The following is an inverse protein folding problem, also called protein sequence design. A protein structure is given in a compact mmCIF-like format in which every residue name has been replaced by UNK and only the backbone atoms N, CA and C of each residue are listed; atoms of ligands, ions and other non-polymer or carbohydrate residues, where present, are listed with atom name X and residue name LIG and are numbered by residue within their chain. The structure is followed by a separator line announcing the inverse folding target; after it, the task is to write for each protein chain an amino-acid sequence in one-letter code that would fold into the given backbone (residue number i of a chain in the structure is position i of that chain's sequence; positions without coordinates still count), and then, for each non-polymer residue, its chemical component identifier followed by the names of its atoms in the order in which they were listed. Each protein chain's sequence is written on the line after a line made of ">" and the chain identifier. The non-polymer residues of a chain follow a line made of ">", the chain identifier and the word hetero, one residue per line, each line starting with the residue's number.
data_IF_858269378804
#
_entry.id   IF_858269378804
#
_cell.length_a   1.000
_cell.length_b   1.000
_cell.length_c   1.000
_cell.angle_alpha   90.00
_cell.angle_beta   90.00
_cell.angle_gamma   90.00
#
_symmetry.space_group_name_H-M   'P 1'
#
loop_
_entity.id
_entity.type
_entity.pdbx_description
1 polymer ?
#
# COMPACT_ATOMS: atom_id res chain seq x y z
N UNK A 1 -19.18 -12.62 -19.91
CA UNK A 1 -19.50 -13.10 -18.66
C UNK A 1 -18.17 -13.68 -17.72
N UNK A 2 -17.62 -14.45 -18.29
CA UNK A 2 -16.27 -15.04 -17.63
C UNK A 2 -15.05 -14.62 -17.21
N UNK A 3 -14.61 -12.99 -18.31
CA UNK A 3 -13.85 -12.18 -17.65
C UNK A 3 -14.10 -11.77 -16.15
N UNK A 4 -15.05 -10.93 -15.84
CA UNK A 4 -15.82 -10.81 -14.67
C UNK A 4 -15.64 -11.78 -13.59
N UNK A 5 -16.00 -12.86 -14.03
CA UNK A 5 -15.78 -14.20 -12.88
C UNK A 5 -14.28 -14.40 -12.45
N UNK A 6 -13.43 -14.39 -13.28
CA UNK A 6 -11.88 -14.29 -13.26
C UNK A 6 -11.46 -13.28 -12.72
N UNK A 7 -11.93 -11.62 -12.66
CA UNK A 7 -11.44 -10.47 -12.34
C UNK A 7 -11.60 -10.82 -10.59
N UNK A 8 -12.81 -10.96 -10.54
CA UNK A 8 -13.35 -11.24 -9.12
C UNK A 8 -12.39 -12.08 -8.02
N UNK A 9 -12.60 -13.63 -8.94
CA UNK A 9 -11.67 -14.39 -8.04
C UNK A 9 -9.96 -13.87 -8.08
N UNK A 10 -9.98 -13.45 -8.70
CA UNK A 10 -8.22 -12.39 -9.26
C UNK A 10 -8.40 -11.64 -7.55
N UNK A 11 -9.14 -10.77 -7.80
CA UNK A 11 -9.63 -9.86 -6.69
C UNK A 11 -9.57 -9.86 -5.27
N UNK A 12 -10.46 -10.72 -4.73
CA UNK A 12 -10.23 -12.26 -3.91
C UNK A 12 -8.91 -12.61 -3.66
N UNK A 13 -8.45 -13.55 -3.99
CA UNK A 13 -7.39 -13.64 -4.16
C UNK A 13 -6.31 -12.87 -3.45
N UNK A 14 -6.04 -11.88 -4.28
CA UNK A 14 -4.90 -10.67 -4.09
C UNK A 14 -5.58 -9.90 -2.80
N UNK A 15 -6.55 -9.81 -2.22
CA UNK A 15 -6.94 -9.66 -0.88
C UNK A 15 -7.05 -10.63 0.20
N UNK A 16 -6.89 -11.55 -0.13
CA UNK A 16 -6.07 -12.81 0.98
C UNK A 16 -5.02 -13.04 0.75
N UNK A 17 -4.20 -12.64 0.10
CA UNK A 17 -2.18 -12.56 -0.09
C UNK A 17 -2.22 -11.21 0.60
N UNK A 18 -2.94 -10.14 0.52
CA UNK A 18 -2.27 -9.01 1.03
C UNK A 18 -2.89 -8.92 2.59
N UNK A 19 -3.74 -9.48 3.22
CA UNK A 19 -3.89 -9.92 4.27
C UNK A 19 -2.56 -10.76 4.65
N UNK A 20 -2.31 -11.53 4.21
CA UNK A 20 -1.53 -12.64 4.96
C UNK A 20 -0.10 -11.84 4.52
N UNK A 21 0.45 -10.72 3.84
CA UNK A 21 1.46 -10.41 3.71
C UNK A 21 1.31 -8.88 5.16
N UNK A 22 0.26 -8.65 5.32
CA UNK A 22 0.00 -7.67 6.46
C UNK A 22 0.75 -8.13 7.41
N UNK A 23 -0.01 -9.34 7.90
CA UNK A 23 0.32 -10.11 8.92
C UNK A 23 2.16 -10.59 9.19
N UNK A 24 2.75 -10.92 8.48
CA UNK A 24 4.18 -11.42 7.96
C UNK A 24 4.87 -10.50 8.72
N UNK A 25 4.22 -8.92 7.62
CA UNK A 25 4.99 -7.92 8.09
C UNK A 25 5.15 -7.18 9.73
N UNK A 26 3.66 -7.27 10.03
CA UNK A 26 3.59 -6.63 11.24
C UNK A 26 4.46 -7.59 12.22
N UNK A 27 4.14 -9.27 12.13
CA UNK A 27 4.91 -10.01 12.94
C UNK A 27 6.53 -9.66 12.52
N UNK A 28 6.99 -9.58 11.32
CA UNK A 28 8.31 -9.62 11.30
C UNK A 28 8.82 -8.36 11.98
N UNK A 29 8.11 -7.29 11.78
CA UNK A 29 8.82 -5.76 12.54
C UNK A 29 8.47 -5.80 14.09
N UNK A 30 7.99 -6.79 14.62
CA UNK A 30 7.62 -7.29 16.10
C UNK A 30 8.84 -8.26 16.43
N UNK A 31 9.54 -8.64 15.95
CA UNK A 31 10.01 -9.98 16.48
C UNK A 31 11.55 -10.35 15.42
N UNK A 32 12.89 -11.04 16.51
CA UNK A 32 13.85 -10.75 15.91
C UNK A 32 14.60 -9.84 15.52
N UNK A 33 15.70 -9.90 14.08
CA UNK A 33 16.47 -9.28 14.04
C UNK A 33 16.00 -7.46 14.23
N UNK A 34 14.59 -7.04 13.94
CA UNK A 34 14.89 -5.83 14.17
C UNK A 34 14.59 -5.70 15.42
N UNK A 35 13.86 -5.73 16.18
CA UNK A 35 13.55 -5.96 17.67
C UNK A 35 14.85 -5.76 18.56
N UNK A 36 15.88 -6.79 18.00
CA UNK A 36 17.02 -6.77 18.54
C UNK A 36 17.93 -5.88 18.70
N UNK A 37 17.78 -5.46 17.33
CA UNK A 37 18.88 -4.32 16.49
C UNK A 37 18.75 -2.98 16.86
N UNK A 38 17.10 -2.58 16.47
CA UNK A 38 17.03 -1.44 16.94
C UNK A 38 16.27 -0.99 18.11
N UNK A 39 15.91 -1.86 19.00
CA UNK A 39 15.40 -1.82 20.45
C UNK A 39 15.99 -2.21 21.18
N UNK A 40 17.31 -2.96 20.90
CA UNK A 40 18.67 -2.95 22.34
C UNK A 40 19.62 -2.62 22.18
N UNK A 41 20.56 -1.96 20.93
CA UNK A 41 21.60 -1.34 21.10
C UNK A 41 22.38 -0.65 20.13
N UNK A 42 21.81 -0.73 19.00
CA UNK A 42 22.72 -0.24 18.13
C UNK A 42 22.99 1.29 17.72
N UNK A 43 22.12 1.75 16.30
CA UNK A 43 21.50 2.90 16.05
C UNK A 43 20.79 3.51 16.54
N UNK A 44 19.36 2.99 17.66
CA UNK A 44 18.53 3.24 17.96
C UNK A 44 19.24 4.15 19.42
N UNK A 45 20.08 4.24 19.93
CA UNK A 45 20.50 4.57 21.07
C UNK A 45 20.80 6.09 20.82
N UNK A 46 20.59 6.50 20.22
CA UNK A 46 20.33 8.14 19.97
C UNK A 46 19.39 9.02 19.31
N UNK A 47 18.53 8.02 18.95
CA UNK A 47 17.27 8.33 18.21
C UNK A 47 16.35 8.67 19.03
N UNK A 48 15.42 9.96 19.27
CA UNK A 48 13.74 9.73 19.96
C UNK A 48 13.18 8.69 19.42
N UNK A 49 12.16 8.22 19.92
CA UNK A 49 11.21 7.13 19.78
C UNK A 49 10.50 7.30 18.39
N UNK A 50 9.81 8.88 18.10
CA UNK A 50 9.21 8.81 16.85
C UNK A 50 10.04 8.48 15.93
N UNK A 51 11.47 9.08 15.91
CA UNK A 51 12.84 8.63 15.07
C UNK A 51 12.56 7.39 14.43
N UNK A 52 12.95 6.99 15.79
CA UNK A 52 12.95 5.30 15.29
C UNK A 52 11.87 4.66 14.52
N UNK A 53 10.65 4.82 15.09
CA UNK A 53 9.31 4.10 14.48
C UNK A 53 9.42 4.70 12.89
N UNK A 54 9.86 5.78 12.72
CA UNK A 54 9.94 6.52 11.08
C UNK A 54 10.56 5.44 10.36
N UNK A 55 12.39 5.36 11.00
CA UNK A 55 13.56 4.79 10.48
C UNK A 55 13.14 3.10 10.31
N UNK A 56 12.68 2.48 11.00
CA UNK A 56 12.18 0.79 11.13
C UNK A 56 11.58 1.14 9.75
N UNK A 57 10.19 1.82 10.04
CA UNK A 57 8.94 1.70 8.66
C UNK A 57 9.80 2.22 7.47
N UNK A 58 10.47 2.93 7.25
CA UNK A 58 11.20 3.28 5.89
C UNK A 58 11.98 1.63 5.51
N UNK A 59 12.85 1.69 6.42
CA UNK A 59 13.61 0.51 6.33
C UNK A 59 12.91 -1.16 6.07
N UNK A 60 11.97 -1.19 6.57
CA UNK A 60 10.87 -2.35 6.60
C UNK A 60 10.23 -2.53 4.95
N UNK A 61 9.80 -1.08 4.78
CA UNK A 61 9.21 -0.74 3.51
C UNK A 61 10.28 -1.36 2.29
N UNK A 62 11.52 -0.45 2.31
CA UNK A 62 12.56 -0.69 1.45
C UNK A 62 12.95 -2.71 1.23
N UNK A 63 12.90 -3.00 2.08
CA UNK A 63 13.27 -4.21 2.21
C UNK A 63 12.52 -4.73 1.42
N UNK A 64 11.02 -5.06 1.71
CA UNK A 64 10.06 -5.49 1.15
C UNK A 64 10.30 -5.13 -0.91
N UNK A 65 10.15 -3.98 -0.86
CA UNK A 65 10.39 -3.37 -2.27
C UNK A 65 11.62 -3.71 -3.27
N UNK A 66 12.46 -4.13 -2.69
CA UNK A 66 13.95 -4.67 -2.94
C UNK A 66 13.76 -6.29 -3.42
N UNK A 67 13.24 -6.78 -2.01
CA UNK A 67 12.65 -8.11 -2.59
C UNK A 67 12.14 -8.67 -3.71
N UNK A 68 10.89 -7.30 -3.63
CA UNK A 68 10.05 -7.96 -4.98
C UNK A 68 10.57 -7.78 -6.40
N UNK A 69 11.29 -6.07 -6.30
CA UNK A 69 12.12 -6.20 -7.31
C UNK A 69 12.85 -7.24 -8.02
N UNK A 70 13.82 -7.76 -6.64
CA UNK A 70 14.72 -8.65 -7.30
C UNK A 70 14.05 -10.27 -8.02
N UNK A 71 12.75 -10.08 -7.01
CA UNK A 71 11.44 -11.28 -7.72
C UNK A 71 11.18 -11.16 -8.82
N UNK A 72 10.45 -9.98 -9.14
CA UNK A 72 9.77 -9.53 -10.42
C UNK A 72 11.10 -9.43 -11.69
N UNK A 73 12.20 -8.78 -11.84
CA UNK A 73 13.58 -8.84 -12.22
C UNK A 73 13.98 -10.46 -12.93
N UNK A 74 14.25 -11.28 -12.03
CA UNK A 74 14.23 -13.20 -11.93
C UNK A 74 12.82 -13.83 -12.70
N UNK A 75 11.99 -13.08 -12.41
CA UNK A 75 10.88 -13.64 -13.35
C UNK A 75 10.84 -12.79 -13.86
N UNK A 76 11.25 -11.82 -15.02
CA UNK A 76 10.98 -10.76 -15.98
C UNK A 76 11.94 -12.00 -17.00
N UNK A 77 13.24 -12.12 -16.89
CA UNK A 77 14.22 -13.31 -16.96
C UNK A 77 14.01 -14.53 -17.47
N UNK A 78 12.87 -15.10 -16.85
CA UNK A 78 13.05 -16.65 -16.83
C UNK A 78 11.72 -16.38 -18.26
N UNK A 79 11.05 -15.54 -18.39
CA UNK A 79 9.64 -14.84 -19.44
C UNK A 79 10.80 -14.63 -20.80
N UNK A 80 12.19 -13.93 -20.63
CA UNK A 80 12.73 -13.62 -21.92
C UNK A 80 12.04 -12.02 -21.77
N UNK A 81 11.31 -11.81 -20.79
CA UNK A 81 10.88 -9.91 -21.38
C UNK A 81 11.84 -9.00 -20.68
N UNK A 82 13.25 -9.46 -20.27
CA UNK A 82 14.66 -8.46 -20.17
C UNK A 82 14.61 -7.10 -20.92
N UNK A 83 14.00 -7.37 -22.15
CA UNK A 83 15.08 -6.44 -23.39
C UNK A 83 13.67 -5.43 -23.14
N UNK A 84 12.60 -6.00 -23.26
CA UNK A 84 11.04 -5.38 -23.18
C UNK A 84 11.03 -4.47 -21.96
N UNK A 85 11.54 -4.98 -20.67
CA UNK A 85 11.67 -3.95 -19.62
C UNK A 85 12.51 -2.41 -19.87
N UNK A 86 13.93 -2.71 -20.47
CA UNK A 86 15.03 -2.02 -20.68
C UNK A 86 14.37 -1.26 -21.44
N UNK A 87 13.85 -1.47 -22.94
CA UNK A 87 12.95 -0.55 -23.83
C UNK A 87 12.15 0.42 -23.46
N UNK A 88 11.04 -0.22 -22.28
CA UNK A 88 9.99 0.27 -21.60
C UNK A 88 10.32 1.35 -21.16
N UNK A 89 10.96 1.09 -20.47
CA UNK A 89 11.79 2.24 -19.31
C UNK A 89 11.88 3.67 -20.15
N UNK A 90 12.10 3.85 -21.05
CA UNK A 90 12.48 5.19 -21.96
C UNK A 90 11.08 5.87 -22.08
N UNK A 91 9.97 5.10 -22.54
CA UNK A 91 9.09 5.72 -23.21
C UNK A 91 8.15 6.34 -22.34
N UNK A 92 7.27 7.29 -22.75
CA UNK A 92 6.40 7.60 -22.48
C UNK A 92 5.46 7.31 -20.84
N UNK A 93 4.81 6.19 -21.51
CA UNK A 93 4.44 4.99 -20.25
C UNK A 93 5.21 4.38 -19.39
N UNK A 94 6.21 4.26 -19.97
CA UNK A 94 7.59 3.95 -18.57
C UNK A 94 7.66 5.31 -17.64
N UNK A 95 8.16 6.00 -17.79
CA UNK A 95 8.13 7.05 -17.02
C UNK A 95 7.02 7.20 -15.96
N UNK A 96 5.75 7.18 -16.86
CA UNK A 96 4.49 7.56 -15.84
C UNK A 96 4.20 6.30 -15.10
N UNK A 97 5.01 5.25 -15.11
CA UNK A 97 4.77 4.52 -14.65
C UNK A 97 6.17 4.53 -13.54
N UNK A 98 6.90 4.66 -13.62
CA UNK A 98 8.42 5.38 -12.76
C UNK A 98 7.67 6.45 -12.08
N UNK A 99 7.36 7.51 -12.15
CA UNK A 99 6.52 8.05 -11.39
C UNK A 99 5.50 7.87 -10.48
N UNK A 100 4.44 7.14 -10.96
CA UNK A 100 3.77 6.67 -10.31
C UNK A 100 3.90 5.47 -8.93
N UNK A 101 4.94 5.15 -9.42
CA UNK A 101 5.77 3.95 -8.56
C UNK A 101 6.80 5.07 -7.23
N UNK A 102 7.18 5.91 -8.07
CA UNK A 102 7.87 6.72 -6.33
C UNK A 102 6.92 7.03 -5.37
N UNK A 103 5.49 7.34 -6.04
CA UNK A 103 4.52 8.11 -5.06
C UNK A 103 4.00 6.57 -4.77
N UNK A 104 3.52 5.64 -5.29
CA UNK A 104 2.70 4.37 -5.01
C UNK A 104 4.01 3.09 -3.68
N UNK A 105 5.12 3.68 -4.21
CA UNK A 105 6.43 2.80 -3.22
C UNK A 105 6.76 3.62 -2.11
N UNK A 106 8.03 4.31 -2.33
CA UNK A 106 8.44 4.59 -1.34
C UNK A 106 7.58 5.86 -0.11
N UNK A 107 6.73 6.34 -0.79
CA UNK A 107 5.92 7.30 0.02
C UNK A 107 4.78 6.35 0.83
N UNK A 108 4.48 5.88 -0.58
CA UNK A 108 3.17 5.19 0.40
C UNK A 108 3.27 4.07 1.47
N UNK A 109 4.17 3.32 0.69
CA UNK A 109 4.42 2.20 1.55
C UNK A 109 5.35 2.69 2.86
N UNK A 110 5.93 3.42 3.11
CA UNK A 110 6.67 4.10 4.20
C UNK A 110 5.22 4.80 5.09
N UNK A 111 4.65 5.17 4.71
CA UNK A 111 3.53 5.47 5.15
C UNK A 111 2.63 4.76 6.01
N UNK A 112 2.14 3.49 5.23
CA UNK A 112 1.75 2.43 5.53
C UNK A 112 2.24 1.42 6.59
N UNK A 113 3.27 1.42 6.65
CA UNK A 113 4.72 0.86 7.56
C UNK A 113 4.37 1.73 9.03
N UNK A 114 4.62 3.00 8.92
CA UNK A 114 4.26 3.94 9.71
C UNK A 114 3.02 3.65 10.43
N UNK A 115 1.89 3.54 10.03
CA UNK A 115 0.56 3.67 10.33
C UNK A 115 0.73 1.67 10.86
N UNK A 116 0.81 1.25 10.69
CA UNK A 116 1.21 -0.22 11.39
C UNK A 116 1.93 -0.64 12.64
N UNK A 117 2.60 0.47 12.15
CA UNK A 117 3.43 0.62 13.45
C UNK A 117 2.99 1.19 14.92
N UNK A 118 2.20 2.64 14.39
CA UNK A 118 1.48 3.14 15.53
C UNK A 118 0.17 2.93 15.55
N UNK A 119 -0.12 2.19 14.56
CA UNK A 119 -1.77 2.01 15.03
C UNK A 119 -2.17 0.37 14.91
N UNK A 120 -1.24 -0.57 14.72
CA UNK A 120 -1.46 -1.45 13.93
C UNK A 120 -2.39 -1.91 12.95
N UNK A 121 -2.93 -3.33 13.34
CA UNK A 121 -3.79 -3.76 12.13
C UNK A 121 -4.70 -3.23 11.65
N UNK A 122 -5.82 -2.08 12.46
CA UNK A 122 -6.59 -1.37 12.20
C UNK A 122 -6.70 -0.09 11.11
N UNK A 123 -5.27 -0.06 10.42
CA UNK A 123 -5.15 1.21 9.08
C UNK A 123 -4.83 0.00 7.91
N UNK A 124 -5.15 -1.29 8.09
CA UNK A 124 -5.45 -1.72 6.95
C UNK A 124 -6.59 -2.04 6.13
N UNK A 125 -7.84 -1.77 6.29
CA UNK A 125 -9.19 -1.08 6.13
C UNK A 125 -9.39 -0.08 5.42
N UNK A 126 -8.60 1.10 6.20
CA UNK A 126 -7.91 2.05 5.99
C UNK A 126 -7.18 2.38 4.74
N UNK A 127 -6.21 1.65 4.58
CA UNK A 127 -5.08 1.91 3.78
C UNK A 127 -6.00 1.04 2.18
N UNK A 128 -7.15 -0.15 2.20
CA UNK A 128 -7.72 -0.60 1.47
C UNK A 128 -8.76 0.58 0.45
N UNK A 129 -8.53 1.33 1.22
CA UNK A 129 -9.68 2.82 0.56
C UNK A 129 -8.74 3.02 -0.91
N UNK A 130 -7.44 2.51 -0.87
CA UNK A 130 -7.18 3.15 -2.53
C UNK A 130 -7.67 2.38 -3.76
N UNK A 131 -8.25 1.67 -3.58
CA UNK A 131 -8.81 1.06 -4.74
C UNK A 131 -10.17 2.07 -5.07
N UNK A 132 -11.10 2.55 -3.65
CA UNK A 132 -11.57 3.10 -4.24
C UNK A 132 -11.64 4.74 -4.68
N UNK A 133 -10.21 5.05 -3.66
CA UNK A 133 -9.20 6.41 -4.15
C UNK A 133 -9.24 6.16 -5.53
N UNK A 134 -8.94 5.60 -6.36
CA UNK A 134 -8.08 4.72 -7.69
C UNK A 134 -9.34 5.30 -8.42
N UNK A 135 -10.59 4.64 -8.28
CA UNK A 135 -11.94 4.77 -8.97
C UNK A 135 -12.24 6.58 -9.33
N UNK A 136 -12.05 6.91 -8.09
CA UNK A 136 -12.40 8.49 -7.83
C UNK A 136 -11.41 9.47 -8.89
N UNK A 137 -10.81 9.15 -8.92
CA UNK A 137 -9.19 9.29 -9.88
C UNK A 137 -9.38 9.28 -10.87
N UNK A 138 -9.65 7.98 -11.22
CA UNK A 138 -9.86 7.61 -12.73
C UNK A 138 -10.99 8.73 -13.59
N UNK A 139 -11.88 8.39 -12.55
CA UNK A 139 -13.70 9.05 -12.87
C UNK A 139 -13.28 10.58 -13.38
N UNK A 140 -11.98 11.14 -12.38
CA UNK A 140 -11.91 12.40 -12.69
C UNK A 140 -11.19 13.08 -13.94
N UNK A 141 -9.90 12.11 -13.92
CA UNK A 141 -8.44 12.36 -14.95
C UNK A 141 -9.75 11.79 -15.97
N UNK A 142 -9.65 10.46 -16.25
CA UNK A 142 -9.77 10.16 -17.60
C UNK A 142 -11.31 9.96 -17.59
N UNK A 143 -12.38 10.37 -17.07
CA UNK A 143 -13.41 10.85 -17.48
C UNK A 143 -14.11 9.11 -17.74
N UNK A 144 -13.75 8.35 -16.71
CA UNK A 144 -14.56 6.61 -16.88
C UNK A 144 -15.72 7.04 -16.26
N UNK A 145 -16.35 5.90 -16.61
CA UNK A 145 -17.78 5.88 -16.14
C UNK A 145 -17.75 5.15 -14.63
N UNK A 146 -18.13 5.12 -13.99
CA UNK A 146 -19.08 3.99 -12.72
C UNK A 146 -19.87 3.69 -12.78
N UNK A 147 -19.68 2.34 -12.82
CA UNK A 147 -21.18 1.63 -12.65
C UNK A 147 -21.84 1.46 -11.28
N UNK A 148 -23.24 1.83 -11.44
CA UNK A 148 -23.85 1.49 -10.18
C UNK A 148 -23.38 0.74 -8.81
N UNK A 149 -23.13 -0.58 -9.46
CA UNK A 149 -22.15 -1.16 -8.52
C UNK A 149 -21.17 -0.85 -8.22
N UNK A 150 -20.00 0.02 -8.91
CA UNK A 150 -19.02 0.33 -8.39
C UNK A 150 -19.15 1.70 -7.69
N UNK A 151 -20.13 2.34 -7.54
CA UNK A 151 -20.68 3.57 -6.31
C UNK A 151 -21.05 2.47 -5.38
N UNK A 152 -21.59 1.96 -5.47
CA UNK A 152 -22.32 1.18 -4.49
C UNK A 152 -20.57 0.55 -3.39
N UNK A 153 -19.66 -0.27 -3.92
CA UNK A 153 -18.58 -0.60 -3.54
C UNK A 153 -17.82 0.22 -2.56
N UNK A 154 -17.85 1.61 -3.73
CA UNK A 154 -16.64 2.53 -2.60
C UNK A 154 -17.76 2.85 -1.57
N UNK A 155 -18.94 3.28 -1.46
CA UNK A 155 -19.70 3.47 -0.07
C UNK A 155 -19.15 2.07 0.65
N UNK A 156 -19.57 1.30 0.08
CA UNK A 156 -19.59 -0.35 1.44
C UNK A 156 -18.03 0.26 1.84
N UNK A 157 -17.10 0.32 1.17
CA UNK A 157 -15.73 0.28 1.71
C UNK A 157 -15.16 1.08 2.67
N UNK A 158 -15.75 2.71 2.39
CA UNK A 158 -15.64 3.99 3.25
C UNK A 158 -16.55 3.43 4.24
N UNK A 159 -17.59 2.69 4.04
CA UNK A 159 -18.18 2.46 5.17
C UNK A 159 -17.75 1.39 6.65
N UNK A 160 -17.25 0.61 6.16
CA UNK A 160 -16.61 -0.53 6.30
C UNK A 160 -15.31 0.41 6.93
N UNK A 161 -14.31 1.20 6.39
CA UNK A 161 -13.18 1.41 6.81
C UNK A 161 -13.49 2.30 8.11
N UNK A 162 -14.78 3.09 8.34
CA UNK A 162 -14.92 4.41 9.52
C UNK A 162 -15.24 3.45 10.26
N UNK A 163 -16.17 2.28 10.15
CA UNK A 163 -16.55 1.22 11.24
C UNK A 163 -15.53 0.94 11.57
N UNK A 164 -14.29 0.33 11.26
CA UNK A 164 -13.42 -0.40 11.31
C UNK A 164 -12.59 0.70 12.68
N UNK A 165 -12.11 1.61 12.06
CA UNK A 165 -11.56 2.70 12.39
C UNK A 165 -12.18 3.34 13.69
N UNK A 166 -13.92 3.01 13.55
CA UNK A 166 -14.65 3.65 15.24
C UNK A 166 -14.46 2.47 16.25
N UNK A 167 -14.48 1.34 15.91
CA UNK A 167 -14.87 0.16 16.71
C UNK A 167 -13.34 -1.04 17.05
N UNK A 168 -12.37 -0.61 16.02
CA UNK A 168 -11.45 -1.46 15.86
C UNK A 168 -10.47 -1.21 17.05
N UNK A 169 -10.74 -0.28 18.40
CA UNK A 169 -10.26 -0.04 19.60
C UNK A 169 -10.78 -0.43 20.66
N UNK A 170 -12.29 -1.28 20.18
CA UNK A 170 -13.40 -1.72 21.02
C UNK A 170 -14.19 -0.52 21.19
N UNK A 171 -15.42 -0.47 22.13
CA UNK A 171 -16.21 0.02 22.02
C UNK A 171 -16.42 0.97 23.49
N UNK A 172 -16.12 2.06 23.31
CA UNK A 172 -15.38 2.46 25.25
C UNK A 172 -16.79 2.99 25.38
N UNK A 173 -16.55 3.30 26.73
CA UNK A 173 -17.87 3.77 27.78
C UNK A 173 -17.73 5.04 27.13
N UNK A 174 -19.14 5.35 26.76
CA UNK A 174 -19.24 6.87 26.40
C UNK A 174 -19.48 7.57 24.52
N UNK A 175 -19.73 6.02 24.08
CA UNK A 175 -20.18 6.02 22.68
C UNK A 175 -18.71 7.09 21.86
N UNK A 176 -19.48 7.51 20.91
CA UNK A 176 -18.34 7.88 19.64
C UNK A 176 -17.59 9.03 20.39
N UNK A 177 -17.79 9.82 21.34
CA UNK A 177 -17.42 10.76 21.61
C UNK A 177 -16.22 10.37 22.86
N UNK A 178 -15.88 9.32 23.30
CA UNK A 178 -15.04 8.58 23.99
C UNK A 178 -14.05 7.91 23.30
N UNK A 179 -14.49 7.84 21.77
CA UNK A 179 -13.27 6.83 20.70
C UNK A 179 -12.41 8.04 20.55
N UNK A 180 -12.88 9.05 20.71
CA UNK A 180 -11.80 10.40 20.19
C UNK A 180 -10.71 10.80 21.05
N UNK A 181 -11.77 10.80 22.59
CA UNK A 181 -11.20 10.88 23.27
C UNK A 181 -10.29 10.11 24.38
N UNK A 182 -9.91 8.96 23.81
CA UNK A 182 -9.38 7.90 24.39
C UNK A 182 -8.24 7.41 23.38
N UNK A 183 -8.19 7.83 22.17
CA UNK A 183 -7.15 7.45 21.10
C UNK A 183 -5.81 8.34 21.45
N UNK A 184 -5.09 7.32 21.57
CA UNK A 184 -2.95 7.86 21.71
C UNK A 184 -2.92 8.55 20.24
N UNK A 185 -2.32 10.14 20.89
CA UNK A 185 -1.62 10.48 19.87
C UNK A 185 -1.06 10.34 18.44
N UNK A 186 -0.49 8.83 18.90
CA UNK A 186 0.05 7.67 17.55
C UNK A 186 -0.75 7.24 17.17
N UNK A 187 -1.64 6.74 17.85
CA UNK A 187 -2.47 6.02 17.01
C UNK A 187 -3.45 6.92 15.88
N UNK A 188 -3.30 7.96 16.22
CA UNK A 188 -3.92 9.49 15.18
C UNK A 188 -3.05 9.70 14.40
N UNK A 189 -1.63 9.97 14.33
CA UNK A 189 -0.33 9.52 13.13
C UNK A 189 -0.84 8.42 12.53
N UNK A 190 -0.47 6.68 13.06
CA UNK A 190 -1.06 5.89 12.04
C UNK A 190 -2.19 6.24 11.11
N UNK A 191 -3.57 6.45 11.42
CA UNK A 191 -4.48 6.54 10.98
C UNK A 191 -3.99 7.38 9.43
N UNK A 192 -3.89 9.16 10.25
CA UNK A 192 -3.51 9.50 9.16
C UNK A 192 -2.30 8.93 8.49
N UNK A 193 -1.39 8.40 8.32
CA UNK A 193 -0.36 7.63 7.80
C UNK A 193 -0.84 6.73 6.52
N UNK A 194 -2.10 5.90 7.34
CA UNK A 194 -2.58 4.83 6.79
C UNK A 194 -3.50 5.41 5.36
N UNK A 195 -3.95 6.73 5.57
CA UNK A 195 -4.77 7.70 4.42
C UNK A 195 -4.10 8.48 3.44
N UNK A 196 -2.50 8.77 3.90
CA UNK A 196 -1.32 8.74 3.30
C UNK A 196 -1.18 7.73 1.93
N UNK A 197 -1.02 6.55 2.69
CA UNK A 197 -0.52 5.48 1.93
C UNK A 197 -1.67 4.86 0.78
N UNK A 198 -3.43 5.10 1.06
CA UNK A 198 -4.41 5.07 0.66
C UNK A 198 -4.44 6.13 -0.50
N UNK A 199 -3.95 7.21 -0.21
CA UNK A 199 -4.01 8.28 -1.34
C UNK A 199 -3.09 7.82 -2.25
N UNK A 200 -1.97 7.67 -2.05
CA UNK A 200 -0.31 7.40 -2.57
C UNK A 200 -0.91 6.33 -4.11
N UNK A 201 -1.10 5.20 -2.80
CA UNK A 201 -1.56 3.59 -4.02
C UNK A 201 -2.65 4.01 -4.74
N UNK A 202 -3.63 5.06 -4.15
CA UNK A 202 -5.04 5.46 -5.16
C UNK A 202 -4.31 5.88 -6.49
N UNK A 203 -3.61 7.14 -6.13
CA UNK A 203 -2.94 7.96 -7.52
C UNK A 203 -1.82 6.58 -8.59
N UNK A 204 -1.13 6.20 -7.65
CA UNK A 204 -0.63 5.30 -8.22
C UNK A 204 -1.30 4.31 -9.17
N UNK A 205 -2.19 3.33 -8.60
CA UNK A 205 -3.34 2.51 -9.04
C UNK A 205 -4.17 3.42 -10.25
N UNK A 206 -4.56 4.52 -10.18
CA UNK A 206 -4.89 5.07 -11.22
C UNK A 206 -4.26 5.65 -12.41
N UNK A 207 -2.92 6.27 -11.99
CA UNK A 207 -2.14 6.39 -13.48
C UNK A 207 -1.21 5.42 -14.00
N UNK A 208 -0.70 4.22 -12.60
CA UNK A 208 -0.02 3.24 -13.34
C UNK A 208 -1.10 2.25 -14.27
N UNK A 209 -2.16 2.19 -14.00
CA UNK A 209 -3.53 1.24 -15.13
C UNK A 209 -3.38 2.19 -15.91
N UNK A 210 -3.39 3.02 -16.13
CA UNK A 210 -3.78 4.05 -17.79
C UNK A 210 -2.32 3.81 -18.52
N UNK A 211 -1.28 3.67 -17.91
CA UNK A 211 0.28 3.20 -18.46
C UNK A 211 0.43 1.93 -18.46
N UNK A 212 -0.51 0.94 -17.79
CA UNK A 212 -0.81 -0.68 -18.20
C UNK A 212 -1.51 -0.81 -19.14
N UNK A 213 -2.24 0.17 -20.04
CA UNK A 213 -2.86 -0.26 -21.23
C UNK A 213 -2.04 -0.23 -22.00
N UNK A 214 -0.70 0.36 -22.28
CA UNK A 214 0.23 1.36 -23.21
C UNK A 214 1.17 0.38 -23.06
N UNK A 215 1.83 -0.72 -21.81
CA UNK A 215 3.06 -1.31 -21.86
C UNK A 215 1.98 -2.79 -21.29
N UNK A 216 3.08 -4.23 -21.65
CA UNK A 216 2.53 -5.19 -21.28
C UNK A 216 2.75 -5.02 -19.94
N UNK A 217 1.83 -5.61 -18.86
CA UNK A 217 1.19 -6.14 -17.53
C UNK A 217 2.64 -6.79 -16.91
N UNK A 218 3.71 -7.79 -17.88
CA UNK A 218 4.92 -8.32 -17.08
C UNK A 218 5.78 -7.09 -16.98
N UNK A 219 6.21 -6.55 -17.73
CA UNK A 219 6.81 -5.13 -18.03
C UNK A 219 6.86 -4.19 -16.57
N UNK A 220 5.03 -3.54 -17.44
CA UNK A 220 4.51 -2.70 -16.27
C UNK A 220 5.05 -3.01 -14.62
N UNK A 221 5.01 -4.05 -14.25
CA UNK A 221 4.84 -5.12 -12.66
C UNK A 221 6.76 -4.51 -12.60
N UNK A 222 7.27 -5.24 -13.61
CA UNK A 222 8.70 -4.66 -13.13
C UNK A 222 9.78 -3.49 -13.35
N UNK A 223 8.72 -2.61 -14.04
CA UNK A 223 9.01 -0.69 -13.56
C UNK A 223 8.97 -0.74 -12.33
N UNK A 224 7.38 -0.71 -11.77
CA UNK A 224 7.04 -0.83 -10.78
C UNK A 224 7.96 -1.02 -9.44
N UNK A 225 7.99 -2.22 -9.67
CA UNK A 225 8.68 -2.97 -8.61
C UNK A 225 9.91 -2.44 -8.69
N UNK A 226 11.20 -2.27 -9.38
CA UNK A 226 12.42 -1.93 -9.82
C UNK A 226 12.23 -0.22 -9.29
N UNK A 227 11.69 0.18 -9.44
CA UNK A 227 11.64 1.88 -9.01
C UNK A 227 10.95 1.99 -8.04
N UNK A 228 10.54 1.15 -6.89
CA UNK A 228 10.05 1.40 -5.37
C UNK A 228 11.08 0.62 -4.87
N UNK A 229 12.16 -0.63 -5.22
CA UNK A 229 13.18 -0.85 -4.65
C UNK A 229 14.63 0.37 -4.83
N UNK A 230 14.65 0.77 -5.55
CA UNK A 230 15.81 1.85 -5.68
C UNK A 230 15.22 2.99 -4.61
#
# INVERSE_FOLDING_TARGET
>A
KSYRKKGIFIALMSGFLYGGYTAFMTQGMATGVWVDYYGGTGVAAGLSAFALVYTLSAVGAAVNDICSAVWTLIYAAIIGRLGDFARSINTKPGRILIVAAIIGGPLASTAYVIGLQMAGSIIVPIAALNAAIGAIIGRIIYKQKLSGGMILGIVICFAAAVIIGLFGYGIPEGGLAGIFGNMSGEAVIGIIAAFCAALGWGIEGAVGGYACCMVDTEVAICIRQCTSGI
#
